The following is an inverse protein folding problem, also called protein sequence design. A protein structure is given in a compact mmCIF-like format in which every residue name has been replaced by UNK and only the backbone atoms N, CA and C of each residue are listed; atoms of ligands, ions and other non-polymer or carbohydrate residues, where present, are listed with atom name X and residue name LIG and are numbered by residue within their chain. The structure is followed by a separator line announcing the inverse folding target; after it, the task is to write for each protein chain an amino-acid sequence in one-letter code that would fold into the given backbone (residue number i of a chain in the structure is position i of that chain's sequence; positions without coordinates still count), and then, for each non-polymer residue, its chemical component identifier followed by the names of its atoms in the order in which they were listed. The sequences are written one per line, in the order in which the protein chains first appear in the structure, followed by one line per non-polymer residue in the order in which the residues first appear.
data_IF_793284590589
#
_entry.id   IF_793284590589
#
_cell.length_a   1.000
_cell.length_b   1.000
_cell.length_c   1.000
_cell.angle_alpha   90.00
_cell.angle_beta   90.00
_cell.angle_gamma   90.00
#
_symmetry.space_group_name_H-M   'P 1'
#
loop_
_entity.id
_entity.type
_entity.pdbx_description
1 polymer ?
#
# COMPACT_ATOMS: atom_id res chain seq x y z
N UNK A 1 11.29 46.36 -58.92
CA UNK A 1 10.95 46.83 -57.73
C UNK A 1 9.95 45.08 -57.66
N UNK A 2 10.28 43.85 -56.86
CA UNK A 2 9.73 42.66 -57.00
C UNK A 2 9.88 42.70 -55.61
N UNK A 3 8.51 42.05 -55.04
CA UNK A 3 7.97 41.73 -53.66
C UNK A 3 9.11 41.10 -53.17
N UNK A 4 9.46 40.66 -51.95
CA UNK A 4 10.05 39.64 -51.82
C UNK A 4 9.00 38.18 -51.02
N UNK A 5 9.70 36.97 -50.99
CA UNK A 5 8.48 36.56 -51.09
C UNK A 5 8.51 36.47 -49.03
N UNK A 6 7.52 36.47 -48.43
CA UNK A 6 6.62 36.25 -47.46
C UNK A 6 7.58 34.99 -46.40
N UNK A 7 8.96 35.07 -46.04
CA UNK A 7 9.66 33.77 -45.21
C UNK A 7 8.47 32.85 -44.16
N UNK A 8 8.59 31.85 -44.15
CA UNK A 8 7.56 31.30 -43.53
C UNK A 8 7.67 31.94 -41.81
N UNK A 9 5.83 32.38 -41.71
CA UNK A 9 5.86 32.59 -40.59
C UNK A 9 6.15 31.49 -39.07
N UNK A 10 6.70 32.04 -39.05
CA UNK A 10 7.47 31.23 -37.44
C UNK A 10 5.98 31.03 -36.36
N UNK A 11 5.51 29.40 -36.97
CA UNK A 11 4.05 29.70 -35.79
C UNK A 11 4.37 30.14 -34.43
N UNK A 12 4.30 30.71 -33.68
CA UNK A 12 4.60 31.13 -32.39
C UNK A 12 4.47 29.76 -31.40
N UNK A 13 5.92 28.67 -31.17
CA UNK A 13 5.86 27.73 -30.75
C UNK A 13 5.34 27.77 -28.91
N UNK A 14 4.05 27.69 -29.03
CA UNK A 14 3.23 27.42 -28.02
C UNK A 14 3.90 26.41 -26.97
N UNK A 15 4.39 26.90 -26.08
CA UNK A 15 4.93 25.81 -24.85
C UNK A 15 5.04 24.49 -25.67
N UNK A 16 5.30 23.79 -25.89
CA UNK A 16 4.83 22.20 -26.25
C UNK A 16 4.25 21.44 -25.06
N UNK A 17 5.42 21.50 -24.13
CA UNK A 17 5.07 21.18 -22.89
C UNK A 17 3.35 21.68 -22.07
N UNK A 18 3.05 22.45 -22.71
CA UNK A 18 1.54 23.11 -21.80
C UNK A 18 1.05 22.38 -22.84
N UNK A 19 1.07 22.46 -24.10
CA UNK A 19 0.05 21.69 -24.76
C UNK A 19 -0.21 20.38 -24.90
N UNK A 20 0.97 19.63 -24.34
CA UNK A 20 0.65 18.63 -23.89
C UNK A 20 0.16 18.15 -22.56
N UNK A 21 -0.02 19.09 -21.31
CA UNK A 21 -0.73 19.37 -20.17
C UNK A 21 -1.86 19.20 -20.59
N UNK A 22 -2.82 20.51 -21.38
CA UNK A 22 -3.44 20.56 -21.58
C UNK A 22 -4.23 19.50 -22.59
N UNK A 23 -3.45 18.15 -23.15
CA UNK A 23 -3.98 17.01 -23.44
C UNK A 23 -4.33 15.89 -22.24
N UNK A 24 -3.37 16.07 -21.63
CA UNK A 24 -3.48 14.90 -20.45
C UNK A 24 -3.79 15.38 -19.25
N UNK A 25 -4.83 16.44 -19.37
CA UNK A 25 -4.90 17.39 -18.17
C UNK A 25 -5.35 16.15 -16.82
N UNK A 26 -6.61 15.49 -17.26
CA UNK A 26 -7.30 14.54 -16.47
C UNK A 26 -6.33 13.41 -15.84
N UNK A 27 -5.46 13.02 -16.88
CA UNK A 27 -4.00 12.03 -15.79
C UNK A 27 -3.23 13.01 -14.93
N UNK A 28 -2.46 14.18 -15.29
CA UNK A 28 -1.80 14.96 -14.52
C UNK A 28 -2.82 15.69 -13.41
N UNK A 29 -3.42 15.60 -13.38
CA UNK A 29 -5.02 15.77 -12.26
C UNK A 29 -4.36 14.93 -11.11
N UNK A 30 -5.04 13.98 -11.88
CA UNK A 30 -5.50 12.34 -11.08
C UNK A 30 -3.70 11.79 -10.26
N UNK A 31 -2.62 11.75 -11.05
CA UNK A 31 -1.70 11.41 -10.73
C UNK A 31 -0.91 11.85 -9.45
N UNK A 32 -0.61 11.43 -8.20
CA UNK A 32 -0.28 11.19 -6.79
C UNK A 32 1.08 10.99 -7.38
N UNK A 33 1.93 11.05 -8.26
CA UNK A 33 3.55 10.92 -8.45
C UNK A 33 4.01 11.23 -9.79
N UNK A 34 5.24 11.64 -9.97
CA UNK A 34 5.86 12.17 -11.49
C UNK A 34 5.53 10.30 -12.56
N UNK A 35 5.57 9.51 -11.96
CA UNK A 35 5.69 8.21 -12.49
C UNK A 35 4.44 8.07 -13.17
N UNK A 36 3.26 8.54 -12.36
CA UNK A 36 2.29 7.87 -13.01
C UNK A 36 1.33 8.68 -14.02
N UNK A 37 2.73 9.72 -13.92
CA UNK A 37 2.54 11.07 -15.51
C UNK A 37 3.21 10.19 -16.51
N UNK A 38 4.82 9.73 -16.35
CA UNK A 38 5.41 8.87 -17.19
C UNK A 38 4.64 7.79 -17.57
N UNK A 39 3.78 6.69 -16.82
CA UNK A 39 3.27 5.66 -17.61
C UNK A 39 1.84 6.00 -18.26
N UNK A 40 1.28 7.53 -18.05
CA UNK A 40 0.11 7.61 -18.47
C UNK A 40 0.10 7.69 -20.38
N UNK A 41 1.66 8.99 -19.97
CA UNK A 41 2.39 9.10 -21.59
C UNK A 41 3.09 7.84 -22.18
N UNK A 42 3.32 7.05 -21.78
CA UNK A 42 4.07 6.01 -22.50
C UNK A 42 2.46 5.01 -22.74
N UNK A 43 1.64 4.61 -22.24
CA UNK A 43 0.29 4.54 -23.06
C UNK A 43 -0.19 4.81 -23.91
N UNK A 44 -0.04 6.49 -23.55
CA UNK A 44 -0.52 6.70 -24.79
C UNK A 44 0.02 7.00 -26.09
N UNK A 45 1.78 6.26 -25.86
CA UNK A 45 2.61 6.16 -27.25
C UNK A 45 3.84 7.41 -26.92
N UNK A 46 3.67 8.01 -25.91
CA UNK A 46 4.84 8.92 -25.88
C UNK A 46 6.11 8.09 -25.42
N UNK A 47 7.02 7.88 -26.40
CA UNK A 47 8.62 7.26 -25.48
C UNK A 47 9.80 8.31 -25.53
N UNK A 48 10.81 7.58 -25.35
CA UNK A 48 12.43 9.01 -24.71
C UNK A 48 12.24 9.31 -26.13
N UNK A 49 12.23 8.99 -27.66
CA UNK A 49 12.44 9.82 -28.93
C UNK A 49 11.38 10.66 -28.70
N UNK A 50 10.30 10.23 -28.16
CA UNK A 50 9.13 11.91 -28.25
C UNK A 50 9.56 12.68 -27.23
N UNK A 51 9.69 12.38 -25.93
CA UNK A 51 10.39 13.03 -24.91
C UNK A 51 11.72 13.80 -25.40
N UNK A 52 12.39 13.57 -26.05
CA UNK A 52 13.78 14.39 -26.88
C UNK A 52 13.15 15.54 -27.74
N UNK A 53 12.14 15.30 -28.10
CA UNK A 53 11.52 16.53 -28.60
C UNK A 53 10.76 17.38 -28.55
N UNK A 54 10.20 17.16 -26.62
CA UNK A 54 10.15 17.94 -26.08
C UNK A 54 11.18 18.51 -24.91
N UNK A 55 12.39 18.43 -25.17
CA UNK A 55 13.41 18.81 -24.46
C UNK A 55 14.32 18.39 -24.00
N UNK A 56 13.38 17.20 -23.03
CA UNK A 56 13.64 16.43 -21.85
C UNK A 56 14.06 15.15 -22.35
N UNK A 57 15.33 15.08 -21.81
CA UNK A 57 16.29 13.70 -22.04
C UNK A 57 15.61 12.12 -21.76
N UNK A 58 14.56 11.75 -21.08
CA UNK A 58 13.55 10.88 -21.19
C UNK A 58 11.99 11.30 -20.81
N UNK A 59 11.16 10.27 -21.12
CA UNK A 59 9.78 10.35 -20.63
C UNK A 59 9.54 10.59 -19.05
N UNK A 60 10.93 10.02 -18.32
CA UNK A 60 10.70 10.74 -16.82
C UNK A 60 10.88 11.93 -16.33
N UNK A 61 11.90 12.51 -16.90
CA UNK A 61 12.47 13.98 -17.10
C UNK A 61 11.09 15.14 -17.40
N UNK A 62 10.46 14.53 -18.47
CA UNK A 62 9.24 15.33 -18.95
C UNK A 62 8.55 15.03 -17.70
N UNK A 63 7.77 13.68 -17.38
CA UNK A 63 6.39 13.52 -16.71
C UNK A 63 6.88 14.61 -15.62
N UNK A 64 8.50 14.27 -14.88
CA UNK A 64 8.80 15.28 -13.80
C UNK A 64 8.80 16.68 -13.68
N UNK A 65 8.95 17.33 -15.19
CA UNK A 65 8.23 18.26 -15.95
C UNK A 65 6.79 18.99 -15.37
N UNK A 66 6.03 17.39 -16.16
CA UNK A 66 4.42 17.87 -16.18
C UNK A 66 4.37 18.12 -14.49
N UNK A 67 4.43 17.49 -13.81
CA UNK A 67 4.32 17.15 -11.87
C UNK A 67 5.11 18.18 -11.71
N UNK A 68 6.25 18.98 -12.06
CA UNK A 68 6.40 20.36 -11.16
C UNK A 68 5.52 21.42 -11.65
N UNK A 69 5.10 21.53 -13.21
CA UNK A 69 3.54 22.89 -13.25
C UNK A 69 2.60 22.10 -13.53
N UNK A 70 2.22 20.71 -12.67
CA UNK A 70 0.83 20.97 -12.64
C UNK A 70 0.38 21.56 -11.00
N UNK A 71 -0.39 22.60 -10.73
CA UNK A 71 -0.90 23.35 -9.50
C UNK A 71 -1.46 22.44 -8.44
N UNK A 72 -0.36 21.64 -7.80
CA UNK A 72 -1.21 20.97 -6.58
C UNK A 72 -0.94 21.57 -5.51
N UNK A 73 -1.96 22.23 -5.02
CA UNK A 73 -2.11 23.03 -3.66
C UNK A 73 -1.06 21.95 -2.86
N UNK A 74 0.11 22.51 -2.55
CA UNK A 74 0.97 22.46 -1.29
C UNK A 74 2.29 23.03 -1.53
N UNK A 75 3.10 23.62 -1.18
CA UNK A 75 4.11 24.00 -1.76
C UNK A 75 5.23 23.31 -1.42
N UNK A 76 7.08 23.37 -1.84
CA UNK A 76 7.58 22.26 -1.91
C UNK A 76 8.20 21.56 -0.47
N UNK A 77 7.95 20.61 -0.54
CA UNK A 77 8.73 19.67 0.65
C UNK A 77 9.89 19.69 0.32
N UNK A 78 10.68 20.11 1.50
CA UNK A 78 11.85 20.28 1.35
C UNK A 78 12.27 18.61 2.29
N UNK A 79 13.46 18.13 1.37
CA UNK A 79 13.64 16.75 2.16
C UNK A 79 13.95 16.73 3.44
N UNK A 80 13.09 16.16 4.16
CA UNK A 80 12.80 15.67 5.68
C UNK A 80 14.40 14.80 5.76
N UNK A 81 15.85 15.37 6.34
CA UNK A 81 16.53 14.50 6.92
C UNK A 81 16.39 13.20 7.43
N UNK A 82 16.68 11.88 7.20
CA UNK A 82 16.90 10.23 7.17
C UNK A 82 17.82 10.47 8.50
N UNK A 83 16.51 10.35 9.41
CA UNK A 83 16.74 9.82 10.96
C UNK A 83 15.77 10.04 12.44
N UNK A 84 15.22 11.02 11.88
CA UNK A 84 13.98 11.18 13.02
C UNK A 84 12.87 10.38 12.77
N UNK A 85 12.34 9.80 13.86
CA UNK A 85 11.24 9.20 14.08
C UNK A 85 10.01 10.28 13.90
N UNK A 86 9.15 10.95 12.61
CA UNK A 86 8.84 11.70 13.08
C UNK A 86 7.07 11.67 13.53
N UNK A 87 6.66 12.67 14.14
CA UNK A 87 5.31 12.63 15.08
C UNK A 87 4.41 12.46 14.30
N UNK A 88 4.44 12.26 12.70
CA UNK A 88 3.38 11.13 12.05
C UNK A 88 3.65 9.70 12.17
N UNK A 89 5.15 9.28 12.15
CA UNK A 89 5.23 7.87 12.91
C UNK A 89 4.93 7.43 14.09
N UNK A 90 5.34 8.23 15.15
CA UNK A 90 5.12 8.19 16.49
C UNK A 90 3.36 8.19 16.81
N UNK A 91 2.28 8.97 15.46
CA UNK A 91 0.85 9.35 15.68
C UNK A 91 0.64 8.02 15.22
N UNK A 92 1.01 7.58 13.96
CA UNK A 92 0.38 5.99 13.60
C UNK A 92 0.94 4.58 14.71
N UNK A 93 1.72 4.72 15.66
CA UNK A 93 2.46 4.05 16.41
C UNK A 93 1.60 4.22 17.22
N UNK A 94 0.99 4.93 18.19
CA UNK A 94 -0.08 5.63 18.92
C UNK A 94 -1.44 5.27 18.34
N UNK A 95 -1.87 5.24 17.12
CA UNK A 95 -2.75 4.98 16.87
C UNK A 95 -3.20 3.33 16.72
N UNK A 96 -2.03 2.84 16.32
CA UNK A 96 -1.63 1.19 16.34
C UNK A 96 -1.65 0.47 17.76
N UNK A 97 -1.35 0.95 18.78
CA UNK A 97 -1.71 0.69 20.10
C UNK A 97 -3.11 1.31 21.00
N UNK A 98 -3.49 1.61 20.54
CA UNK A 98 -5.69 1.97 20.52
C UNK A 98 -6.20 0.33 20.57
N UNK A 99 -6.02 -0.07 19.23
CA UNK A 99 -7.14 -1.29 19.43
C UNK A 99 -6.56 -2.35 20.69
N UNK A 100 -5.47 -2.23 20.75
CA UNK A 100 -5.20 -3.23 21.97
C UNK A 100 -4.94 -2.88 23.73
N UNK A 101 -5.13 -1.53 23.42
CA UNK A 101 -5.48 -0.87 25.04
C UNK A 101 -6.75 -1.22 25.37
N UNK A 102 -8.05 -0.60 24.21
CA UNK A 102 -9.77 -0.53 23.86
C UNK A 102 -9.85 -2.39 24.28
N UNK A 103 -9.00 -3.05 23.76
CA UNK A 103 -9.23 -4.88 23.77
C UNK A 103 -9.23 -4.86 25.31
N UNK A 104 -7.69 -4.56 25.74
CA UNK A 104 -7.53 -4.65 27.11
C UNK A 104 -8.76 -4.47 28.36
N UNK A 105 -9.30 -3.20 28.08
CA UNK A 105 -9.88 -1.84 28.76
C UNK A 105 -11.48 -3.14 29.11
N UNK A 106 -12.13 -3.20 27.88
CA UNK A 106 -12.96 -4.01 27.65
C UNK A 106 -13.09 -5.37 28.20
N UNK A 107 -12.25 -6.26 28.33
CA UNK A 107 -11.90 -7.33 28.98
C UNK A 107 -12.40 -6.97 30.47
N UNK A 108 -11.89 -5.78 30.98
CA UNK A 108 -11.52 -6.14 31.95
C UNK A 108 -13.17 -5.52 32.80
N UNK A 109 -14.04 -4.94 31.46
CA UNK A 109 -15.09 -4.04 32.17
C UNK A 109 -16.18 -5.34 31.92
N UNK A 110 -16.03 -6.31 31.12
CA UNK A 110 -17.07 -7.28 30.89
C UNK A 110 -18.11 -6.30 30.49
N UNK A 111 -17.90 -5.77 29.79
CA UNK A 111 -19.09 -5.16 28.66
C UNK A 111 -19.16 -5.65 27.36
N UNK A 112 -20.82 -5.73 27.18
CA UNK A 112 -21.34 -6.59 26.30
C UNK A 112 -21.27 -6.36 25.04
N UNK A 113 -20.91 -5.06 24.67
CA UNK A 113 -20.31 -4.53 22.85
C UNK A 113 -18.77 -4.16 23.28
N UNK A 114 -18.67 -4.19 23.76
CA UNK A 114 -16.51 -3.73 24.04
C UNK A 114 -15.86 -5.28 23.30
N UNK A 115 -16.50 -6.41 22.89
CA UNK A 115 -15.59 -7.27 21.95
C UNK A 115 -16.21 -7.03 20.58
N UNK A 116 -17.01 -6.72 20.35
CA UNK A 116 -17.40 -5.82 18.86
C UNK A 116 -17.01 -4.60 18.52
N UNK A 117 -16.70 -3.83 19.43
CA UNK A 117 -15.61 -2.72 19.52
C UNK A 117 -14.39 -3.11 18.74
N UNK A 118 -13.64 -3.63 19.94
CA UNK A 118 -12.20 -4.25 20.14
C UNK A 118 -12.73 -5.28 18.54
N UNK A 119 -12.96 -5.90 18.30
CA UNK A 119 -12.97 -6.85 17.25
C UNK A 119 -12.70 -5.49 15.24
N UNK A 120 -13.83 -4.84 15.48
CA UNK A 120 -13.84 -3.77 15.00
C UNK A 120 -12.32 -2.38 14.51
N UNK A 121 -12.06 -2.06 15.87
CA UNK A 121 -10.90 -1.65 16.19
C UNK A 121 -9.76 -2.03 15.63
N UNK A 122 -9.48 -3.47 15.98
CA UNK A 122 -8.47 -4.23 15.33
C UNK A 122 -8.41 -4.44 14.48
N UNK A 123 -9.45 -4.85 13.28
CA UNK A 123 -9.91 -4.91 12.21
C UNK A 123 -9.10 -3.65 11.24
N UNK A 124 -9.95 -2.59 11.52
CA UNK A 124 -9.47 -1.45 11.30
C UNK A 124 -8.25 -0.67 11.81
N UNK A 125 -7.34 -1.01 12.30
CA UNK A 125 -5.79 -0.92 12.79
C UNK A 125 -5.02 -2.25 12.00
N UNK A 126 -4.91 -3.49 11.79
CA UNK A 126 -4.96 -4.33 10.70
C UNK A 126 -4.96 -4.10 9.50
N UNK A 127 -6.40 -3.73 8.76
CA UNK A 127 -6.67 -3.75 7.49
C UNK A 127 -6.08 -2.54 6.47
N UNK A 128 -6.68 -1.63 7.48
CA UNK A 128 -6.33 -0.20 7.18
C UNK A 128 -5.19 0.19 6.30
N UNK A 129 -5.08 0.51 5.43
CA UNK A 129 -3.85 0.80 4.24
C UNK A 129 -3.67 1.97 5.07
N UNK A 130 -4.72 2.85 5.19
CA UNK A 130 -4.02 4.53 5.40
C UNK A 130 -4.90 5.49 4.55
N UNK A 131 -4.07 6.42 3.85
CA UNK A 131 -4.69 7.12 2.80
C UNK A 131 -5.08 6.77 1.35
N UNK A 132 -5.86 6.13 0.75
CA UNK A 132 -5.82 5.20 -0.49
C UNK A 132 -5.58 6.51 -1.75
N UNK A 133 -4.87 6.21 -2.82
CA UNK A 133 -4.70 7.23 -3.74
C UNK A 133 -5.93 6.54 -4.14
N UNK A 134 -6.64 7.76 -4.74
CA UNK A 134 -8.30 6.99 -5.77
C UNK A 134 -8.94 6.58 -5.30
N UNK A 135 -10.26 7.01 -4.08
CA UNK A 135 -11.24 7.15 -4.53
C UNK A 135 -12.74 6.14 -4.30
N UNK A 136 -11.90 4.88 -3.74
CA UNK A 136 -13.02 4.01 -3.11
C UNK A 136 -13.02 2.86 -1.82
N UNK A 137 -13.42 3.66 -0.35
CA UNK A 137 -12.80 2.85 0.63
C UNK A 137 -12.97 1.30 0.01
N UNK A 138 -12.25 0.88 0.80
CA UNK A 138 -12.35 -1.12 0.77
C UNK A 138 -13.32 -1.79 1.21
N UNK A 139 -14.12 -1.20 1.57
CA UNK A 139 -15.60 -1.67 2.72
C UNK A 139 -15.51 -3.02 2.45
N UNK A 140 -15.85 -3.55 1.70
CA UNK A 140 -16.36 -5.14 1.75
C UNK A 140 -14.60 -5.93 2.28
N UNK A 141 -13.48 -5.15 2.04
CA UNK A 141 -12.39 -6.11 2.69
C UNK A 141 -12.28 -5.95 4.18
N UNK A 142 -13.17 -4.76 4.19
CA UNK A 142 -12.95 -4.32 6.14
C UNK A 142 -13.66 -4.94 7.00
N UNK A 143 -15.35 -5.09 5.76
CA UNK A 143 -16.33 -6.54 6.79
C UNK A 143 -15.92 -7.59 6.89
N UNK A 144 -15.20 -8.19 5.46
CA UNK A 144 -15.02 -9.43 5.69
C UNK A 144 -13.67 -10.03 6.68
N UNK A 145 -13.06 -8.97 6.70
CA UNK A 145 -12.15 -8.94 7.94
C UNK A 145 -12.35 -8.65 9.24
N UNK A 146 -13.64 -8.14 9.52
CA UNK A 146 -14.47 -8.10 10.87
C UNK A 146 -14.97 -9.17 10.72
N UNK A 147 -15.68 -9.70 9.92
CA UNK A 147 -16.42 -10.65 10.09
C UNK A 147 -15.57 -12.13 10.47
N UNK A 148 -13.86 -11.98 9.83
CA UNK A 148 -13.64 -13.48 9.89
C UNK A 148 -12.54 -13.00 11.06
N UNK A 149 -12.76 -11.82 11.90
CA UNK A 149 -11.73 -11.96 13.38
C UNK A 149 -12.75 -12.42 14.68
N UNK A 150 -14.27 -11.44 13.98
CA UNK A 150 -15.40 -11.53 14.90
C UNK A 150 -15.68 -12.93 15.27
N UNK A 151 -15.79 -14.15 13.88
CA UNK A 151 -16.07 -15.78 14.00
C UNK A 151 -14.68 -16.16 14.43
N UNK A 152 -13.36 -15.72 14.78
CA UNK A 152 -12.44 -16.31 15.18
C UNK A 152 -12.46 -16.28 16.32
N UNK A 153 -12.95 -14.97 16.58
CA UNK A 153 -12.98 -14.54 18.81
C UNK A 153 -13.91 -15.44 19.10
N UNK A 154 -15.00 -15.91 18.57
CA UNK A 154 -16.40 -16.15 18.73
C UNK A 154 -15.84 -18.24 18.93
N UNK A 155 -15.31 -18.35 18.06
CA UNK A 155 -14.86 -19.54 18.22
C UNK A 155 -13.58 -20.43 19.59
N UNK A 156 -12.50 -19.42 19.03
CA UNK A 156 -11.56 -20.04 20.12
C UNK A 156 -11.54 -19.23 20.92
N UNK A 157 -12.34 -18.18 21.26
CA UNK A 157 -12.12 -17.05 22.87
C UNK A 157 -11.56 -15.93 22.60
N UNK A 158 -11.95 -14.94 23.74
CA UNK A 158 -11.42 -13.51 23.57
C UNK A 158 -9.92 -13.41 23.77
N UNK A 159 -8.99 -14.38 24.02
CA UNK A 159 -7.67 -14.41 23.71
C UNK A 159 -7.40 -14.39 22.76
N UNK A 160 -7.40 -15.06 21.68
CA UNK A 160 -7.40 -14.71 20.35
C UNK A 160 -7.65 -13.57 19.99
N UNK A 161 -8.36 -12.59 20.05
CA UNK A 161 -9.10 -11.36 19.93
C UNK A 161 -7.86 -10.43 20.58
N UNK A 162 -7.34 -10.55 21.67
CA UNK A 162 -5.98 -9.94 22.55
C UNK A 162 -4.69 -9.96 21.88
N UNK A 163 -4.52 -11.55 21.18
CA UNK A 163 -3.22 -11.52 20.59
C UNK A 163 -3.42 -11.32 19.18
N UNK A 164 -4.71 -10.82 18.45
CA UNK A 164 -4.87 -10.04 17.04
C UNK A 164 -4.14 -8.89 17.32
N UNK A 165 -4.97 -8.13 18.77
CA UNK A 165 -5.02 -6.69 19.26
C UNK A 165 -3.17 -6.20 18.99
N UNK A 166 -2.28 -7.59 20.03
CA UNK A 166 -1.33 -7.06 20.16
C UNK A 166 -0.43 -7.33 18.99
N UNK A 167 -0.52 -8.31 17.86
CA UNK A 167 -0.05 -8.21 16.84
C UNK A 167 -0.06 -7.33 15.75
N UNK A 168 -0.80 -5.47 15.98
CA UNK A 168 -1.14 -4.73 15.45
C UNK A 168 -0.13 -3.96 15.22
N UNK A 169 0.57 -3.78 16.20
CA UNK A 169 1.91 -2.85 16.95
C UNK A 169 3.22 -3.37 15.57
N UNK A 170 3.73 -4.20 15.48
CA UNK A 170 4.41 -5.42 14.95
C UNK A 170 3.80 -4.73 13.33
N UNK A 171 2.44 -5.30 13.29
CA UNK A 171 2.30 -5.19 11.55
C UNK A 171 2.46 -3.91 10.91
N UNK A 172 2.24 -2.48 12.03
CA UNK A 172 2.29 -1.59 11.00
C UNK A 172 4.31 -1.81 11.49
N UNK A 173 4.79 -1.70 12.42
CA UNK A 173 6.74 -1.86 11.90
C UNK A 173 7.25 -2.29 11.17
N UNK A 174 6.35 -3.72 10.48
CA UNK A 174 6.83 -4.53 9.52
C UNK A 174 6.67 -4.30 7.88
N UNK A 175 5.26 -3.41 8.10
CA UNK A 175 4.87 -2.88 6.84
C UNK A 175 5.92 -1.89 6.58
N UNK A 176 5.99 -0.77 7.75
CA UNK A 176 7.05 0.34 7.02
C UNK A 176 8.33 0.07 6.90
N UNK A 177 8.73 -1.12 7.60
CA UNK A 177 10.01 -1.57 7.31
C UNK A 177 9.76 -2.53 5.63
N UNK A 178 9.32 -2.61 5.37
CA UNK A 178 8.99 -3.46 4.14
C UNK A 178 8.81 -1.79 3.11
N UNK A 179 8.13 -1.37 3.48
CA UNK A 179 7.92 -0.06 2.80
C UNK A 179 9.21 0.96 2.23
N UNK A 180 9.84 0.74 3.56
CA UNK A 180 10.94 1.55 3.22
C UNK A 180 12.29 1.06 2.75
N UNK A 181 12.49 -0.29 2.71
CA UNK A 181 13.37 -1.18 2.18
C UNK A 181 13.40 -1.48 0.41
N UNK A 182 11.70 -1.38 0.24
CA UNK A 182 11.03 -1.72 -1.23
C UNK A 182 11.85 -0.22 -1.84
N UNK A 183 11.42 1.00 -0.88
CA UNK A 183 11.97 2.18 -1.78
C UNK A 183 13.19 2.00 -1.95
N UNK A 184 14.20 1.72 -0.96
CA UNK A 184 15.53 1.80 -0.89
C UNK A 184 16.51 1.14 -2.27
N UNK A 185 15.39 -0.33 -2.24
CA UNK A 185 15.42 -0.98 -3.28
C UNK A 185 15.28 -0.70 -4.74
N UNK A 186 14.77 -0.03 -4.93
CA UNK A 186 13.95 1.12 -6.27
C UNK A 186 14.96 2.21 -6.16
N UNK A 187 15.51 2.80 -5.59
CA UNK A 187 16.28 4.03 -5.83
C UNK A 187 17.89 3.21 -6.47
N UNK A 188 18.23 1.73 -5.95
CA UNK A 188 19.47 1.15 -6.45
C UNK A 188 18.89 0.43 -7.77
N UNK A 189 18.40 0.12 -8.03
CA UNK A 189 17.70 -0.67 -9.30
C UNK A 189 17.99 -0.54 -10.85
N UNK A 190 18.54 -0.45 -11.75
CA UNK A 190 18.56 0.12 -12.71
C UNK A 190 17.60 -0.43 -13.77
N UNK A 191 17.14 -2.26 -13.61
CA UNK A 191 16.28 -3.10 -14.50
C UNK A 191 15.17 -4.06 -13.60
N UNK A 192 14.51 -3.90 -14.11
CA UNK A 192 12.88 -4.59 -13.14
C UNK A 192 13.13 -5.16 -12.92
N UNK A 193 13.59 -6.71 -13.53
CA UNK A 193 13.71 -7.88 -13.00
C UNK A 193 14.72 -8.02 -11.80
N UNK A 194 15.81 -7.09 -11.65
CA UNK A 194 16.46 -6.66 -10.48
C UNK A 194 15.65 -6.51 -9.04
N UNK A 195 14.94 -5.50 -9.18
CA UNK A 195 13.95 -5.47 -7.74
C UNK A 195 12.78 -6.11 -8.00
N UNK A 196 12.28 -6.86 -9.01
CA UNK A 196 11.34 -8.06 -8.54
C UNK A 196 12.41 -8.96 -7.72
N UNK A 197 13.29 -9.67 -8.60
CA UNK A 197 14.40 -10.43 -7.61
C UNK A 197 14.42 -10.02 -6.12
N UNK A 198 14.80 -8.44 -5.98
CA UNK A 198 14.94 -8.25 -4.43
C UNK A 198 14.10 -8.26 -3.56
N UNK A 199 12.57 -7.76 -4.18
CA UNK A 199 11.74 -7.64 -3.21
C UNK A 199 10.58 -8.53 -3.11
N UNK A 200 10.72 -9.88 -3.56
CA UNK A 200 10.44 -11.13 -3.46
C UNK A 200 11.01 -12.01 -2.29
N UNK A 201 12.43 -12.05 -1.90
CA UNK A 201 12.96 -12.45 -0.68
C UNK A 201 12.67 -11.27 0.59
N UNK A 202 12.39 -10.26 0.29
CA UNK A 202 12.10 -9.18 1.07
C UNK A 202 10.60 -9.09 1.73
N UNK A 203 9.49 -10.00 0.69
CA UNK A 203 8.33 -9.83 1.08
C UNK A 203 8.18 -11.29 2.56
N UNK A 204 8.88 -12.09 1.77
CA UNK A 204 8.84 -13.44 2.33
C UNK A 204 9.68 -13.23 4.26
N UNK A 205 10.70 -12.53 4.19
CA UNK A 205 11.19 -12.18 5.28
C UNK A 205 10.84 -11.18 6.01
N UNK A 206 9.42 -10.14 5.39
CA UNK A 206 8.60 -9.68 6.40
C UNK A 206 7.50 -10.12 6.54
N UNK A 207 7.02 -11.35 6.34
CA UNK A 207 6.39 -11.51 6.48
C UNK A 207 6.24 -12.86 7.44
N UNK A 208 7.57 -13.74 7.14
CA UNK A 208 8.06 -14.16 8.53
C UNK A 208 7.78 -13.59 9.54
N UNK A 209 8.70 -12.59 9.92
CA UNK A 209 9.05 -11.94 10.82
C UNK A 209 7.73 -11.12 11.74
N UNK A 210 6.71 -11.28 10.75
CA UNK A 210 5.47 -10.86 11.38
C UNK A 210 4.81 -11.99 11.88
N UNK A 211 5.11 -13.49 11.44
CA UNK A 211 4.41 -14.29 11.72
C UNK A 211 4.98 -15.06 13.18
N UNK A 212 6.29 -14.61 13.08
CA UNK A 212 7.37 -14.52 14.56
C UNK A 212 6.35 -13.66 15.48
N UNK A 213 6.73 -12.50 15.74
CA UNK A 213 5.77 -11.92 16.49
C UNK A 213 4.11 -12.07 16.40
N UNK A 214 3.58 -12.32 15.74
CA UNK A 214 2.13 -13.26 15.94
C UNK A 214 2.33 -14.07 17.03
N UNK A 215 3.05 -14.92 16.26
CA UNK A 215 2.64 -16.28 17.67
C UNK A 215 3.21 -15.99 18.85
N UNK A 216 4.31 -14.84 18.85
CA UNK A 216 5.25 -14.27 20.17
C UNK A 216 3.46 -13.38 20.97
N UNK A 217 2.82 -12.85 20.39
CA UNK A 217 1.56 -11.83 20.45
C UNK A 217 0.29 -13.26 20.98
N UNK A 218 0.20 -14.27 20.26
CA UNK A 218 -0.46 -15.68 21.20
C UNK A 218 -0.23 -15.97 21.66
N UNK A 219 0.87 -16.48 22.66
CA UNK A 219 1.35 -16.54 23.45
C UNK A 219 1.78 -16.03 24.74
N UNK A 220 1.75 -14.73 24.46
CA UNK A 220 1.67 -13.37 25.67
C UNK A 220 -0.04 -13.57 25.77
N UNK A 221 -0.84 -13.84 25.27
CA UNK A 221 -2.21 -13.41 25.10
C UNK A 221 -2.56 -15.10 25.62
N UNK A 222 -2.23 -15.78 25.75
CA UNK A 222 -2.69 -17.21 25.99
C UNK A 222 -3.53 -17.88 25.13
N UNK A 223 -3.33 -17.40 23.52
CA UNK A 223 -4.48 -17.71 22.58
C UNK A 223 -3.82 -18.95 22.15
N UNK A 224 -4.67 -20.09 21.19
CA UNK A 224 -4.52 -20.87 20.33
C UNK A 224 -3.20 -20.18 19.17
N UNK A 225 -2.09 -20.87 19.34
CA UNK A 225 -1.48 -20.33 17.92
C UNK A 225 -2.08 -20.98 16.30
N UNK A 226 -2.76 -22.21 16.44
CA UNK A 226 -3.21 -22.75 14.79
C UNK A 226 -4.07 -21.86 14.12
N UNK A 227 -5.30 -20.80 15.28
CA UNK A 227 -5.65 -20.09 14.49
C UNK A 227 -5.32 -18.61 14.66
N UNK A 228 -4.33 -18.35 15.39
CA UNK A 228 -4.17 -16.86 15.39
C UNK A 228 -3.01 -16.91 14.71
N UNK A 229 -1.89 -17.44 14.37
CA UNK A 229 -0.47 -17.44 13.36
C UNK A 229 -1.38 -16.80 12.01
N UNK A 230 -2.21 -17.71 11.22
CA UNK A 230 -2.51 -17.45 9.89
C UNK A 230 -3.18 -16.46 9.67
N UNK A 231 -4.43 -16.50 10.97
CA UNK A 231 -5.30 -15.40 10.41
C UNK A 231 -4.11 -13.99 10.46
N UNK A 232 -3.67 -13.87 11.55
CA UNK A 232 -3.16 -12.19 11.80
C UNK A 232 -2.24 -12.24 9.95
N UNK A 233 -1.49 -13.35 9.67
CA UNK A 233 -1.13 -13.17 8.54
C UNK A 233 -1.57 -12.84 7.80
N UNK A 234 -2.77 -13.53 7.49
CA UNK A 234 -3.64 -13.11 6.30
C UNK A 234 -4.22 -11.65 6.61
N UNK A 235 -4.22 -11.25 7.64
CA UNK A 235 -5.10 -9.85 7.72
C UNK A 235 -3.61 -8.73 7.12
N UNK A 236 -2.53 -8.99 7.43
CA UNK A 236 -1.09 -8.73 7.64
C UNK A 236 -0.65 -8.72 5.75
N UNK A 237 -1.44 -9.56 5.06
CA UNK A 237 -1.05 -9.86 3.65
C UNK A 237 -2.19 -8.90 2.93
N UNK A 238 -3.11 -8.74 3.29
CA UNK A 238 -4.54 -8.02 2.97
C UNK A 238 -4.01 -6.60 3.12
N UNK A 239 -3.38 -5.88 4.13
CA UNK A 239 -2.78 -4.57 4.59
C UNK A 239 -1.99 -3.92 3.21
N UNK A 240 -1.04 -5.38 2.94
CA UNK A 240 0.13 -5.26 2.47
C UNK A 240 -0.20 -5.03 0.90
N UNK A 241 -1.05 -5.66 0.34
CA UNK A 241 -2.24 -5.58 -1.13
C UNK A 241 -2.86 -4.35 -0.94
N UNK A 242 -3.48 -3.83 -0.07
CA UNK A 242 -4.37 -2.97 -0.35
C UNK A 242 -3.76 -1.63 -0.18
N UNK A 243 -2.49 -1.58 0.37
CA UNK A 243 -1.54 -0.33 1.13
C UNK A 243 -0.64 0.06 -0.78
N UNK A 244 -0.63 -1.34 -1.51
CA UNK A 244 0.31 -0.84 -2.76
C UNK A 244 -0.33 -1.43 -3.90
N UNK A 245 -1.82 -1.18 -3.68
CA UNK A 245 -2.81 -0.60 -4.72
C UNK A 245 -2.96 -1.92 -6.02
N UNK A 246 -2.84 -2.75 -4.96
CA UNK A 246 -2.60 -4.58 -5.67
C UNK A 246 -4.54 -4.62 -6.01
N UNK A 247 -4.81 -5.63 -7.10
CA UNK A 247 -6.21 -6.01 -7.15
C UNK A 247 -6.91 -6.34 -5.52
N UNK A 248 -8.83 -5.86 -5.70
CA UNK A 248 -9.18 -6.30 -3.88
C UNK A 248 -9.52 -7.43 -4.46
N UNK A 249 -10.04 -7.98 -4.96
CA UNK A 249 -10.37 -9.39 -5.83
C UNK A 249 -10.08 -10.58 -4.80
N UNK A 250 -8.54 -10.81 -5.34
CA UNK A 250 -7.81 -11.68 -4.29
C UNK A 250 -7.82 -11.93 -2.82
N UNK A 251 -7.82 -10.45 -2.22
CA UNK A 251 -7.83 -10.18 -0.98
C UNK A 251 -9.43 -10.57 -0.09
N UNK A 252 -9.84 -10.17 -1.18
CA UNK A 252 -11.80 -10.22 -0.71
C UNK A 252 -11.77 -11.45 -0.75
N UNK A 253 -11.46 -12.04 -1.49
CA UNK A 253 -11.87 -13.65 -1.70
C UNK A 253 -10.90 -15.08 -0.46
N UNK A 254 -9.92 -14.43 -0.34
CA UNK A 254 -8.64 -14.94 1.11
C UNK A 254 -9.74 -14.91 2.25
N UNK A 255 -9.67 -14.13 2.36
CA UNK A 255 -10.98 -13.08 3.55
C UNK A 255 -12.14 -14.22 3.41
N UNK A 256 -12.72 -14.40 2.67
CA UNK A 256 -13.77 -14.66 2.33
C UNK A 256 -14.15 -16.93 2.83
N UNK A 257 -12.81 -16.93 2.49
CA UNK A 257 -12.59 -18.37 2.37
C UNK A 257 -11.97 -18.47 4.01
N UNK A 258 -11.47 -17.39 4.69
CA UNK A 258 -11.30 -17.35 6.39
C UNK A 258 -12.80 -17.65 7.02
N UNK A 259 -13.79 -17.39 6.75
CA UNK A 259 -15.06 -17.58 7.40
C UNK A 259 -15.53 -19.36 7.29
N UNK A 260 -14.92 -20.09 6.25
CA UNK A 260 -14.80 -21.35 6.57
C UNK A 260 -14.71 -21.52 7.74
N UNK A 261 -15.72 -22.76 8.85
CA UNK A 261 -15.50 -23.03 9.91
C UNK A 261 -14.47 -24.19 10.31
N UNK A 262 -13.06 -24.22 9.24
CA UNK A 262 -12.23 -25.50 9.23
C UNK A 262 -10.54 -24.96 9.74
N UNK A 263 -10.07 -25.34 10.31
CA UNK A 263 -8.80 -25.02 11.16
C UNK A 263 -8.11 -25.05 10.12
N UNK A 264 -8.05 -25.08 8.98
CA UNK A 264 -6.91 -25.27 7.84
C UNK A 264 -7.24 -23.88 7.05
N UNK A 265 -8.50 -23.14 6.88
CA UNK A 265 -9.03 -22.42 6.04
C UNK A 265 -8.15 -21.49 6.10
N UNK A 266 -8.32 -21.01 7.56
CA UNK A 266 -6.96 -19.33 7.37
C UNK A 266 -6.06 -19.39 7.05
N UNK A 267 -5.28 -20.55 6.82
CA UNK A 267 -3.74 -20.63 6.72
C UNK A 267 -3.44 -21.13 5.37
N UNK A 268 -4.79 -21.71 4.45
CA UNK A 268 -4.99 -21.95 2.91
C UNK A 268 -5.22 -20.53 2.36
N UNK A 269 -6.11 -19.74 3.11
CA UNK A 269 -5.98 -18.45 2.72
C UNK A 269 -5.16 -17.57 2.36
N UNK A 270 -4.15 -17.28 3.88
CA UNK A 270 -3.30 -17.07 3.91
C UNK A 270 -1.80 -17.11 3.16
N UNK A 271 -1.80 -18.47 2.96
CA UNK A 271 -0.50 -19.05 1.80
C UNK A 271 -1.48 -19.14 0.48
N UNK A 272 -2.47 -19.10 -0.41
CA UNK A 272 -3.09 -18.32 -1.32
C UNK A 272 -2.90 -16.51 -1.84
N UNK A 273 -2.99 -16.06 -0.82
CA UNK A 273 -3.05 -14.52 -0.33
C UNK A 273 -1.35 -13.84 -0.76
N UNK A 274 -0.70 -14.91 -0.52
CA UNK A 274 1.05 -14.57 -0.37
C UNK A 274 1.22 -14.81 -1.56
N UNK A 275 0.97 -15.70 -2.43
CA UNK A 275 1.34 -16.26 -3.66
C UNK A 275 0.90 -15.58 -4.64
N UNK A 276 -0.48 -14.78 -4.46
CA UNK A 276 -0.80 -13.48 -4.82
C UNK A 276 -0.09 -12.20 -4.63
N UNK A 277 0.16 -12.07 -3.17
CA UNK A 277 0.95 -10.83 -3.17
C UNK A 277 2.57 -10.93 -3.83
N UNK A 278 3.27 -11.89 -3.68
CA UNK A 278 4.53 -11.81 -4.13
C UNK A 278 4.43 -11.73 -5.96
N UNK A 279 3.45 -12.13 -6.17
CA UNK A 279 2.99 -11.69 -7.76
C UNK A 279 2.58 -10.44 -7.92
N UNK A 280 1.84 -9.99 -7.45
CA UNK A 280 1.50 -8.31 -7.53
C UNK A 280 1.75 -7.70 -7.04
N UNK A 281 2.92 -7.72 -6.23
CA UNK A 281 3.63 -6.32 -5.37
C UNK A 281 4.93 -6.65 -6.27
N UNK A 282 5.36 -7.82 -7.14
CA UNK A 282 6.63 -7.66 -8.16
C UNK A 282 6.05 -6.94 -9.54
N UNK A 283 4.96 -7.04 -9.64
CA UNK A 283 4.38 -6.52 -10.81
C UNK A 283 3.56 -5.38 -10.83
N UNK A 284 3.27 -4.82 -9.38
CA UNK A 284 2.49 -3.04 -9.44
C UNK A 284 4.07 -2.65 -9.12
N UNK A 285 5.49 -3.03 -8.77
CA UNK A 285 6.66 -2.21 -8.86
C UNK A 285 6.82 -2.29 -10.43
N UNK A 286 6.69 -3.18 -11.18
CA UNK A 286 7.21 -3.00 -12.38
C UNK A 286 6.05 -2.18 -13.70
N UNK A 287 5.33 -1.18 -12.92
CA UNK A 287 4.99 -0.46 -13.36
C UNK A 287 4.55 0.87 -12.66
N UNK A 288 5.83 0.69 -11.06
CA UNK A 288 6.06 1.43 -10.49
C UNK A 288 7.41 1.87 -10.12
N UNK A 289 8.11 1.57 -11.68
CA UNK A 289 9.63 2.15 -11.59
C UNK A 289 9.90 3.68 -11.77
N UNK A 290 10.72 4.39 -11.24
CA UNK A 290 10.66 5.56 -10.97
C UNK A 290 11.26 6.20 -12.84
#
# INVERSE_FOLDING_TARGET
MRPDPAGPRRRASGDPVKALLHRHRELCERAVDPLEIAAGLEAHGITDRTATRFRHRDVFSLAEELYARTPRGDGPAVPAPAGATGPAALRGFGYALLPGAVALGASAARVPWAGAVAVVVTVAALVWPGRTAGGRFPGLSHLLAAAAVGWAVHRDGPALGVALALAVAPAHLAAGAFAARARRGLAGSRALQDFAAGVRPLLVGTVAAFTVAAAGAAVLAGAPLAPAVPLAALLFLTRLVLAHGAPRVPAAAALAVALVPVPSASLAAAAGLLVHAVVALSRASAHARP
#
